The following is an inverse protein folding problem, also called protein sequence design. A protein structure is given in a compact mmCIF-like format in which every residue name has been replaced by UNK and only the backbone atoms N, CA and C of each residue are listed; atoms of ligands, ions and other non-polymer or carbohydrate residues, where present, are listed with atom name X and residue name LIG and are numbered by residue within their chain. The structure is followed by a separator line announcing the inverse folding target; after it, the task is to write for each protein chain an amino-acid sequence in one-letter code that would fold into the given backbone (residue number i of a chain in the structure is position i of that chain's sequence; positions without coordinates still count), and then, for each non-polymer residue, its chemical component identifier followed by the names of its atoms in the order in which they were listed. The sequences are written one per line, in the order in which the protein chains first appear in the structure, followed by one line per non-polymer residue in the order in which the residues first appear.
data_IF_342805268420
#
_entry.id   IF_342805268420
#
_cell.length_a   1.000
_cell.length_b   1.000
_cell.length_c   1.000
_cell.angle_alpha   90.00
_cell.angle_beta   90.00
_cell.angle_gamma   90.00
#
_symmetry.space_group_name_H-M   'P 1'
#
loop_
_entity.id
_entity.type
_entity.pdbx_description
1 polymer ?
#
# COMPACT_ATOMS: atom_id res chain seq x y z
N UNK A 1 -39.76 10.14 29.83
CA UNK A 1 -41.49 10.06 28.74
C UNK A 1 -40.77 8.14 28.80
N UNK A 2 -42.17 6.99 29.03
CA UNK A 2 -41.62 5.86 28.97
C UNK A 2 -42.06 5.33 27.52
N UNK A 3 -41.21 4.88 26.91
CA UNK A 3 -41.85 4.10 25.82
C UNK A 3 -41.79 2.46 26.13
N UNK A 4 -43.06 2.20 26.89
CA UNK A 4 -43.15 1.05 26.86
C UNK A 4 -43.79 0.31 25.60
N UNK A 5 -42.67 -0.94 25.73
CA UNK A 5 -43.07 -2.03 24.82
C UNK A 5 -44.63 -2.35 24.23
N UNK A 6 -44.73 -1.95 22.64
CA UNK A 6 -45.97 -2.66 22.47
C UNK A 6 -45.16 -3.97 22.06
N UNK A 7 -46.13 -5.07 21.51
CA UNK A 7 -45.57 -6.59 21.15
C UNK A 7 -45.61 -6.38 19.27
N UNK A 8 -45.42 -4.75 18.85
CA UNK A 8 -45.70 -4.42 17.73
C UNK A 8 -44.54 -4.05 17.46
N UNK A 9 -43.70 -4.51 16.57
CA UNK A 9 -42.07 -3.65 15.78
C UNK A 9 -43.19 -3.15 14.61
N UNK A 10 -42.18 -1.92 14.29
CA UNK A 10 -42.86 -1.23 12.58
C UNK A 10 -42.32 -1.69 11.62
N UNK A 11 -43.59 -2.48 10.91
CA UNK A 11 -42.38 -3.03 9.56
C UNK A 11 -41.31 -2.22 8.87
N UNK A 12 -41.24 -1.05 8.73
CA UNK A 12 -40.59 0.51 8.86
C UNK A 12 -39.34 0.14 9.41
N UNK A 13 -39.24 -0.21 10.49
CA UNK A 13 -38.35 -0.58 11.94
C UNK A 13 -37.16 -1.96 10.81
N UNK A 14 -37.97 -2.94 10.50
CA UNK A 14 -37.33 -4.13 10.53
C UNK A 14 -36.87 -3.73 8.76
N UNK A 15 -37.63 -3.24 7.50
CA UNK A 15 -36.59 -2.43 6.41
C UNK A 15 -35.54 -1.77 6.84
N UNK A 16 -35.25 -0.87 7.54
CA UNK A 16 -34.48 -0.11 7.88
C UNK A 16 -33.26 -0.87 8.47
N UNK A 17 -33.44 -1.58 9.31
CA UNK A 17 -32.35 -2.50 9.96
C UNK A 17 -31.70 -3.78 8.87
N UNK A 18 -32.68 -4.27 7.93
CA UNK A 18 -32.68 -5.10 6.93
C UNK A 18 -31.24 -4.53 6.10
N UNK A 19 -31.37 -3.15 5.66
CA UNK A 19 -31.18 -2.46 4.72
C UNK A 19 -30.01 -2.45 5.54
N UNK A 20 -29.31 -1.97 6.92
CA UNK A 20 -28.45 -1.68 7.63
C UNK A 20 -27.44 -2.80 7.76
N UNK A 21 -28.18 -4.06 8.06
CA UNK A 21 -27.47 -5.88 8.03
C UNK A 21 -26.53 -5.94 6.45
N UNK A 22 -27.53 -5.65 5.70
CA UNK A 22 -26.64 -5.83 4.25
C UNK A 22 -25.41 -5.30 4.08
N UNK A 23 -25.69 -3.88 3.85
CA UNK A 23 -24.59 -2.72 4.26
C UNK A 23 -23.28 -3.50 5.29
N UNK A 24 -23.78 -3.59 6.12
CA UNK A 24 -22.65 -4.31 7.15
C UNK A 24 -21.99 -5.33 6.65
N UNK A 25 -22.86 -6.50 6.03
CA UNK A 25 -22.21 -7.65 5.59
C UNK A 25 -21.57 -7.39 4.23
N UNK A 26 -22.34 -6.17 3.59
CA UNK A 26 -21.19 -5.73 2.12
C UNK A 26 -19.79 -5.28 2.50
N UNK A 27 -19.64 -4.75 3.68
CA UNK A 27 -18.78 -3.53 3.97
C UNK A 27 -17.48 -4.93 4.70
N UNK A 28 -18.02 -6.04 5.87
CA UNK A 28 -17.25 -7.35 5.98
C UNK A 28 -16.88 -7.77 4.95
N UNK A 29 -17.46 -8.05 3.98
CA UNK A 29 -16.83 -9.50 2.86
C UNK A 29 -15.83 -8.34 1.58
N UNK A 30 -16.72 -6.73 1.67
CA UNK A 30 -15.44 -5.74 1.09
C UNK A 30 -13.83 -6.04 1.72
N UNK A 31 -13.82 -5.59 3.13
CA UNK A 31 -12.81 -5.88 4.11
C UNK A 31 -12.05 -7.20 3.94
N UNK A 32 -12.37 -8.37 4.03
CA UNK A 32 -11.91 -9.29 3.78
C UNK A 32 -11.15 -9.64 2.11
N UNK A 33 -12.03 -9.27 1.28
CA UNK A 33 -11.76 -8.87 -0.12
C UNK A 33 -10.08 -8.26 -0.52
N UNK A 34 -10.45 -7.38 0.43
CA UNK A 34 -9.15 -6.34 0.67
C UNK A 34 -7.93 -6.87 0.75
N UNK A 35 -8.33 -7.38 2.30
CA UNK A 35 -7.13 -8.00 3.07
C UNK A 35 -6.43 -9.20 2.26
N UNK A 36 -7.17 -10.28 1.28
CA UNK A 36 -7.09 -11.59 0.97
C UNK A 36 -6.19 -11.09 -0.05
N UNK A 37 -6.48 -10.24 -0.70
CA UNK A 37 -6.06 -10.01 -2.41
C UNK A 37 -4.57 -9.35 -1.69
N UNK A 38 -4.47 -8.20 -0.85
CA UNK A 38 -3.37 -7.90 -0.65
C UNK A 38 -2.32 -9.09 0.13
N UNK A 39 -2.45 -9.47 0.97
CA UNK A 39 -1.94 -10.68 1.78
C UNK A 39 -1.22 -11.93 0.78
N UNK A 40 -2.16 -11.86 -1.08
CA UNK A 40 -1.82 -12.74 -1.56
C UNK A 40 -0.50 -12.11 -2.46
N UNK A 41 -0.82 -11.08 -2.60
CA UNK A 41 -0.16 -10.06 -3.73
C UNK A 41 1.33 -10.29 -3.17
N UNK A 42 1.70 -10.95 -4.04
CA UNK A 42 3.78 -10.56 -3.93
C UNK A 42 4.04 -9.82 -3.73
N UNK A 43 5.61 -10.00 -2.47
CA UNK A 43 6.40 -9.07 -2.16
C UNK A 43 7.68 -8.99 -3.43
N UNK A 44 8.04 -9.89 -3.94
CA UNK A 44 9.21 -9.87 -4.63
C UNK A 44 10.05 -10.54 -3.87
N UNK A 45 11.44 -10.47 -4.48
CA UNK A 45 12.43 -11.51 -4.26
C UNK A 45 12.90 -10.36 -2.65
N UNK A 46 13.07 -11.08 -1.32
CA UNK A 46 13.85 -10.70 0.01
C UNK A 46 15.14 -10.53 -0.22
N UNK A 47 15.75 -10.75 -0.99
CA UNK A 47 17.21 -10.68 -0.96
C UNK A 47 17.46 -9.29 -1.80
N UNK A 48 16.52 -9.09 -2.88
CA UNK A 48 16.67 -7.78 -3.92
C UNK A 48 16.67 -6.22 -3.47
N UNK A 49 15.52 -6.61 -2.18
CA UNK A 49 14.98 -4.89 -1.52
C UNK A 49 16.40 -4.84 -0.05
N UNK A 50 16.27 -6.08 0.25
CA UNK A 50 17.48 -6.44 1.46
C UNK A 50 19.04 -5.10 0.91
N UNK A 51 19.08 -5.69 -0.21
CA UNK A 51 20.44 -5.30 -0.96
C UNK A 51 20.59 -3.82 -1.37
N UNK A 52 19.27 -3.65 -1.98
CA UNK A 52 18.82 -2.11 -2.50
C UNK A 52 18.87 -1.01 -1.36
N UNK A 53 18.37 -1.67 0.22
CA UNK A 53 18.39 -0.84 1.19
C UNK A 53 19.86 -0.93 1.64
N UNK A 54 19.99 -1.83 2.00
CA UNK A 54 22.15 -1.88 2.57
C UNK A 54 22.80 -1.14 1.16
N UNK A 55 22.84 -1.14 0.09
CA UNK A 55 23.17 -0.28 -1.01
C UNK A 55 23.17 1.53 -0.58
N UNK A 56 21.55 1.68 -0.06
CA UNK A 56 21.37 3.19 -0.29
C UNK A 56 21.45 3.90 0.88
N UNK A 57 21.88 2.66 2.36
CA UNK A 57 21.95 3.21 3.35
C UNK A 57 23.29 3.40 3.45
N UNK A 58 24.50 2.65 2.76
CA UNK A 58 25.89 2.83 2.89
C UNK A 58 25.96 4.51 1.79
N UNK A 59 24.99 4.85 0.66
CA UNK A 59 25.95 5.46 -0.23
C UNK A 59 25.61 6.80 0.67
N UNK A 60 24.28 6.92 1.52
CA UNK A 60 23.71 7.99 2.45
C UNK A 60 24.85 7.83 2.85
N UNK A 61 25.44 7.43 4.18
CA UNK A 61 26.36 7.61 4.87
C UNK A 61 27.32 8.21 4.38
N UNK A 62 27.51 7.64 3.05
CA UNK A 62 28.80 8.18 2.87
C UNK A 62 28.51 9.72 2.41
N UNK A 63 27.65 9.99 1.67
CA UNK A 63 27.34 11.60 1.58
C UNK A 63 27.30 12.40 3.11
N UNK A 64 26.92 11.48 4.11
CA UNK A 64 26.20 12.70 5.13
C UNK A 64 27.89 12.67 5.94
N UNK A 65 28.89 11.58 5.49
CA UNK A 65 30.28 11.30 6.12
C UNK A 65 30.93 12.79 5.51
N UNK A 66 31.02 13.24 3.94
CA UNK A 66 31.30 13.82 3.36
C UNK A 66 30.73 15.47 3.95
N UNK A 67 29.31 15.54 3.94
CA UNK A 67 29.22 16.86 4.88
C UNK A 67 29.50 17.58 6.01
N UNK A 68 29.57 16.04 7.17
CA UNK A 68 30.20 16.29 7.94
C UNK A 68 31.68 16.62 8.41
N UNK A 69 32.26 16.09 7.30
CA UNK A 69 33.99 16.52 6.97
C UNK A 69 34.00 18.09 6.78
N UNK A 70 33.19 18.93 6.15
CA UNK A 70 32.82 20.08 5.49
C UNK A 70 32.61 20.67 6.53
N UNK A 71 31.66 20.40 7.49
CA UNK A 71 31.23 21.31 8.57
C UNK A 71 32.19 21.07 9.43
N UNK A 72 33.18 19.99 9.79
CA UNK A 72 34.44 19.71 10.65
C UNK A 72 35.11 20.88 10.11
N UNK A 73 35.98 21.11 9.37
CA UNK A 73 36.46 21.81 8.62
C UNK A 73 36.15 23.47 8.58
N UNK A 74 35.05 23.35 8.22
CA UNK A 74 34.33 24.97 8.28
C UNK A 74 34.51 25.46 9.59
N UNK A 75 34.14 24.68 11.12
CA UNK A 75 34.17 25.02 12.08
C UNK A 75 35.79 24.99 12.89
N UNK A 76 36.79 24.40 12.58
CA UNK A 76 37.94 24.85 12.96
C UNK A 76 38.43 25.94 12.29
N UNK A 77 38.01 26.59 10.89
CA UNK A 77 38.52 27.73 10.22
C UNK A 77 38.34 29.01 10.54
N UNK A 78 39.39 29.93 10.74
CA UNK A 78 39.62 31.35 11.34
C UNK A 78 39.39 32.29 9.97
N UNK A 79 39.16 32.04 8.67
CA UNK A 79 38.89 33.13 7.92
C UNK A 79 39.10 32.45 6.52
N UNK A 80 38.36 33.22 5.25
CA UNK A 80 38.31 33.20 4.27
C UNK A 80 36.77 32.34 3.79
N UNK A 81 36.55 32.01 2.54
CA UNK A 81 35.23 31.34 2.18
C UNK A 81 34.95 29.87 3.05
N UNK A 82 33.44 29.78 3.25
CA UNK A 82 33.05 28.52 3.45
C UNK A 82 33.64 27.19 2.67
N UNK A 83 33.89 25.84 2.91
CA UNK A 83 33.53 24.94 1.95
C UNK A 83 31.90 24.46 1.70
N UNK A 84 31.81 23.89 0.66
CA UNK A 84 29.97 23.96 -0.32
C UNK A 84 30.00 22.51 0.46
N UNK A 85 28.76 22.63 0.87
CA UNK A 85 28.43 20.82 1.38
C UNK A 85 28.03 20.42 -0.26
N UNK A 86 27.38 19.21 -0.37
CA UNK A 86 26.52 18.89 -1.02
C UNK A 86 25.88 19.11 -1.70
N UNK A 87 25.65 19.28 -2.48
CA UNK A 87 24.25 19.88 -3.10
C UNK A 87 23.05 18.20 -3.49
N UNK A 88 21.97 18.41 -3.69
CA UNK A 88 20.98 17.32 -4.30
C UNK A 88 21.60 16.66 -5.16
N UNK A 89 22.11 16.99 -6.37
CA UNK A 89 21.87 16.56 -7.56
C UNK A 89 23.45 15.80 -6.75
N UNK A 90 24.51 16.22 -6.54
CA UNK A 90 25.78 16.11 -6.36
C UNK A 90 25.60 14.55 -5.38
N UNK A 91 25.14 14.86 -4.45
CA UNK A 91 24.46 13.18 -4.18
C UNK A 91 24.15 11.99 -4.94
N UNK A 92 23.58 12.56 -5.61
CA UNK A 92 22.60 11.90 -6.89
C UNK A 92 23.87 11.26 -8.01
N UNK A 93 24.35 12.42 -7.97
CA UNK A 93 25.63 11.76 -9.04
C UNK A 93 26.72 11.15 -9.06
N UNK A 94 27.57 11.51 -7.31
CA UNK A 94 28.75 11.48 -6.95
C UNK A 94 28.62 10.16 -5.95
N UNK A 95 27.77 10.18 -5.22
CA UNK A 95 27.31 9.25 -4.12
C UNK A 95 26.18 8.00 -4.52
N UNK A 96 25.26 8.32 -5.67
CA UNK A 96 24.79 7.32 -6.14
C UNK A 96 23.67 6.96 -4.92
N UNK A 97 23.22 7.70 -4.52
CA UNK A 97 22.17 7.69 -3.22
C UNK A 97 20.74 7.50 -3.38
N UNK A 98 19.94 7.49 -4.77
CA UNK A 98 19.18 6.31 -5.57
C UNK A 98 19.37 5.30 -6.09
N UNK A 99 20.62 4.65 -6.40
CA UNK A 99 20.81 3.64 -6.78
C UNK A 99 20.42 2.52 -6.35
N UNK A 100 20.14 1.59 -7.50
CA UNK A 100 19.37 0.07 -6.61
C UNK A 100 20.09 -0.86 -7.49
N UNK A 101 20.73 -1.57 -6.53
CA UNK A 101 21.52 -2.81 -6.21
C UNK A 101 21.06 -3.85 -7.83
N UNK A 102 19.72 -4.04 -7.33
CA UNK A 102 19.08 -5.08 -8.37
C UNK A 102 17.91 -4.85 -8.50
N UNK A 103 16.92 -5.30 -9.71
CA UNK A 103 15.39 -5.28 -10.39
C UNK A 103 15.51 -3.63 -10.61
N UNK A 104 16.37 -3.24 -11.63
CA UNK A 104 15.73 -1.98 -12.04
C UNK A 104 14.37 -1.73 -12.96
N UNK A 105 13.68 -1.28 -11.90
CA UNK A 105 12.55 -0.68 -11.98
C UNK A 105 11.59 -1.49 -11.07
N UNK A 106 11.71 -2.64 -10.01
CA UNK A 106 11.10 -2.56 -9.57
C UNK A 106 11.25 -2.78 -7.79
N UNK A 107 10.48 -2.40 -7.00
CA UNK A 107 11.09 -2.49 -5.90
C UNK A 107 9.82 -3.14 -4.99
N UNK A 108 10.40 -3.98 -4.36
CA UNK A 108 9.77 -5.39 -3.82
C UNK A 108 8.61 -4.47 -2.73
N UNK A 109 7.14 -5.26 -2.46
CA UNK A 109 5.89 -4.94 -2.08
C UNK A 109 5.27 -3.54 -3.01
N UNK A 110 5.49 -3.23 -3.91
CA UNK A 110 5.55 -1.94 -4.94
C UNK A 110 3.87 -2.76 -5.49
N UNK A 111 3.89 -4.03 -5.89
CA UNK A 111 2.45 -4.70 -6.11
C UNK A 111 1.54 -4.51 -4.99
N UNK A 112 2.11 -5.33 -3.59
CA UNK A 112 1.21 -5.54 -2.59
C UNK A 112 0.90 -3.90 -1.95
N UNK A 113 1.48 -3.10 -2.02
CA UNK A 113 1.29 -1.50 -2.02
C UNK A 113 0.32 -0.75 -3.05
N UNK A 114 0.08 -1.61 -4.49
CA UNK A 114 -1.05 -0.86 -5.57
C UNK A 114 -1.86 -1.16 -5.47
N UNK A 115 -2.21 -1.81 -4.57
CA UNK A 115 -4.10 -1.86 -4.14
C UNK A 115 -5.08 -0.73 -3.79
N UNK A 116 -6.26 -0.25 -4.44
CA UNK A 116 -6.85 1.21 -4.04
C UNK A 116 -8.20 0.19 -3.99
N UNK A 117 -8.87 1.30 -3.13
CA UNK A 117 -10.47 1.12 -3.39
C UNK A 117 -11.03 2.50 -3.05
N UNK A 118 -12.02 2.17 -4.31
CA UNK A 118 -12.80 3.60 -4.82
C UNK A 118 -14.20 2.74 -4.12
N UNK A 119 -15.24 4.05 -4.46
CA UNK A 119 -16.37 4.09 -3.95
C UNK A 119 -17.28 4.84 -5.10
N UNK A 120 -18.49 4.41 -5.59
CA UNK A 120 -19.65 4.62 -6.88
C UNK A 120 -19.03 4.64 -8.17
N UNK A 121 -17.39 4.50 -8.12
CA UNK A 121 -16.63 4.34 -9.53
C UNK A 121 -15.56 4.05 -9.43
N UNK A 122 -14.78 3.46 -10.48
CA UNK A 122 -13.53 2.95 -10.64
C UNK A 122 -12.67 4.47 -10.15
N UNK A 123 -11.24 4.01 -9.34
CA UNK A 123 -10.31 5.04 -9.56
C UNK A 123 -9.34 4.49 -10.55
N UNK A 124 -8.78 5.13 -11.43
CA UNK A 124 -7.83 4.63 -12.59
C UNK A 124 -6.39 4.56 -12.54
N UNK A 125 -5.97 5.89 -11.40
CA UNK A 125 -4.81 5.84 -11.13
C UNK A 125 -3.52 5.07 -10.47
N UNK A 126 -2.56 5.03 -11.13
CA UNK A 126 -1.43 4.15 -10.67
C UNK A 126 -0.59 4.72 -9.57
N UNK A 127 -0.17 4.15 -8.85
CA UNK A 127 0.64 4.61 -7.12
C UNK A 127 1.60 3.25 -7.28
N UNK A 128 3.11 4.79 -6.97
CA UNK A 128 4.37 4.20 -6.08
C UNK A 128 4.35 3.61 -5.30
N UNK A 129 3.14 3.79 -4.12
CA UNK A 129 3.48 3.16 -3.39
C UNK A 129 3.88 1.92 -2.85
N UNK A 130 4.88 1.71 -1.73
CA UNK A 130 5.61 0.84 -1.46
C UNK A 130 5.08 -0.37 0.54
N UNK A 131 4.52 -0.92 -0.04
CA UNK A 131 4.01 -1.48 1.17
C UNK A 131 4.15 -3.14 1.12
N UNK A 132 5.56 -3.91 1.33
CA UNK A 132 5.99 -4.83 1.76
C UNK A 132 4.42 -5.54 2.92
N UNK A 133 4.51 -4.78 3.79
CA UNK A 133 3.55 -5.50 4.90
C UNK A 133 2.23 -5.55 4.59
N UNK A 134 1.36 -4.82 3.68
CA UNK A 134 0.33 -4.77 3.23
C UNK A 134 -0.56 -4.00 3.86
N UNK A 135 -0.37 -3.21 5.68
CA UNK A 135 -0.66 -2.89 6.44
C UNK A 135 -1.31 -1.40 6.61
N UNK A 136 -0.48 -1.04 5.10
CA UNK A 136 -0.69 1.03 5.12
C UNK A 136 -2.16 0.41 3.74
N UNK A 137 -2.03 -0.31 3.21
CA UNK A 137 -2.81 -0.22 1.74
C UNK A 137 -4.17 -0.81 2.62
N UNK A 138 -4.29 -2.30 3.29
CA UNK A 138 -5.27 -2.73 4.14
C UNK A 138 -6.10 -1.61 5.12
N UNK A 139 -5.11 -0.71 6.02
CA UNK A 139 -5.43 0.02 6.49
C UNK A 139 -6.71 1.43 5.60
N UNK A 140 -5.44 1.60 5.11
CA UNK A 140 -6.43 2.96 3.88
C UNK A 140 -8.12 2.42 3.32
N UNK A 141 -7.84 1.12 2.86
CA UNK A 141 -8.87 1.17 2.06
C UNK A 141 -10.06 0.53 2.83
N UNK A 142 -9.79 -0.18 4.46
CA UNK A 142 -10.70 -0.39 5.15
C UNK A 142 -11.62 0.48 5.93
N UNK A 143 -10.52 1.92 6.08
CA UNK A 143 -11.50 2.97 5.99
C UNK A 143 -12.36 3.75 4.94
N UNK A 144 -11.62 3.98 3.92
CA UNK A 144 -13.30 3.66 2.32
C UNK A 144 -14.15 3.16 2.79
N UNK A 145 -14.02 1.70 2.94
CA UNK A 145 -15.18 0.84 3.15
C UNK A 145 -16.25 1.45 4.20
N UNK A 146 -15.30 1.21 5.69
CA UNK A 146 -16.16 1.47 6.86
C UNK A 146 -16.93 3.06 6.46
N UNK A 147 -16.68 4.03 6.11
CA UNK A 147 -17.07 5.09 5.65
C UNK A 147 -17.93 4.94 4.02
N UNK A 148 -18.10 4.13 3.46
CA UNK A 148 -19.07 3.81 2.32
C UNK A 148 -20.54 4.36 2.45
N UNK A 149 -21.60 4.77 1.93
CA UNK A 149 -22.97 4.80 2.32
C UNK A 149 -23.44 3.80 2.40
N UNK A 150 -25.20 3.95 2.50
CA UNK A 150 -25.85 2.68 2.06
C UNK A 150 -25.82 1.87 0.87
N UNK A 151 -25.82 0.61 0.77
CA UNK A 151 -25.80 -0.02 -0.07
C UNK A 151 -24.79 0.11 -0.98
N UNK A 152 -23.63 0.39 -0.63
CA UNK A 152 -21.97 1.12 -2.17
C UNK A 152 -21.86 -0.09 -2.91
N UNK A 153 -21.13 0.56 -3.38
CA UNK A 153 -20.39 -0.16 -4.95
C UNK A 153 -19.08 0.08 -4.61
N UNK A 154 -18.20 -0.92 -4.24
CA UNK A 154 -16.98 -0.80 -4.02
C UNK A 154 -16.51 -1.84 -4.71
N UNK A 155 -14.82 -0.74 -5.74
CA UNK A 155 -13.84 -1.16 -6.25
C UNK A 155 -12.58 -1.40 -5.28
N UNK A 156 -12.64 -3.03 -5.25
CA UNK A 156 -10.96 -3.20 -5.11
C UNK A 156 -10.28 -3.62 -6.64
N UNK A 157 -8.98 -2.68 -6.59
CA UNK A 157 -7.97 -2.49 -7.96
C UNK A 157 -6.72 -2.77 -7.80
N UNK A 158 -6.26 -2.90 -8.82
CA UNK A 158 -4.80 -2.22 -8.84
C UNK A 158 -4.55 -2.03 -10.72
N UNK A 159 -4.37 -0.99 -10.53
CA UNK A 159 -4.14 -0.15 -11.82
C UNK A 159 -2.55 -0.82 -12.48
N UNK A 160 -1.72 -1.65 -11.37
CA UNK A 160 -0.08 -1.46 -11.83
C UNK A 160 0.18 -2.32 -13.19
N UNK A 161 0.70 -1.89 -14.29
CA UNK A 161 0.87 -2.27 -15.42
C UNK A 161 1.37 -4.01 -15.44
N UNK A 162 1.88 -4.42 -14.28
CA UNK A 162 2.02 -5.90 -14.02
C UNK A 162 1.44 -6.74 -13.77
N UNK A 163 0.26 -6.41 -13.07
CA UNK A 163 -0.97 -6.72 -12.82
C UNK A 163 -1.12 -8.16 -12.98
N UNK A 164 -1.85 -7.68 -14.71
CA UNK A 164 -2.29 -9.07 -15.45
C UNK A 164 -1.08 -10.28 -15.39
N UNK A 165 0.00 -9.63 -15.83
CA UNK A 165 1.29 -10.41 -15.81
C UNK A 165 1.47 -11.59 -14.46
N UNK A 166 0.86 -10.69 -13.21
CA UNK A 166 1.03 -11.49 -12.12
C UNK A 166 -0.29 -12.58 -11.36
N UNK A 167 -1.94 -11.88 -12.33
CA UNK A 167 -2.58 -13.08 -12.49
C UNK A 167 -2.48 -14.57 -13.27
N UNK A 168 -1.72 -13.85 -14.31
CA UNK A 168 -1.94 -15.29 -15.13
C UNK A 168 -0.39 -16.19 -14.80
N UNK A 169 -0.04 -15.87 -13.47
CA UNK A 169 0.78 -17.19 -12.82
C UNK A 169 2.41 -16.49 -13.29
N UNK A 170 3.11 -15.19 -13.90
CA UNK A 170 4.31 -14.84 -14.18
C UNK A 170 5.29 -14.80 -13.15
N UNK A 171 4.34 -15.37 -11.51
CA UNK A 171 5.31 -14.95 -10.37
C UNK A 171 5.06 -16.10 -9.84
N UNK A 172 6.54 -16.44 -9.27
CA UNK A 172 6.60 -17.86 -8.33
C UNK A 172 6.30 -17.62 -7.04
N UNK A 173 5.83 -16.81 -6.07
CA UNK A 173 5.33 -16.38 -5.23
C UNK A 173 3.83 -16.14 -5.46
N UNK A 174 3.07 -16.39 -6.24
CA UNK A 174 1.58 -15.90 -6.55
C UNK A 174 1.34 -16.57 -8.16
N UNK A 175 1.60 -17.93 -8.36
CA UNK A 175 1.47 -18.99 -9.59
C UNK A 175 0.32 -18.97 -9.87
N UNK A 176 -0.80 -18.69 -8.95
CA UNK A 176 -1.79 -19.13 -9.35
C UNK A 176 -2.92 -17.71 -8.97
N UNK A 177 -2.56 -16.40 -9.58
CA UNK A 177 -3.27 -15.04 -9.72
C UNK A 177 -3.41 -15.19 -8.06
N UNK A 178 -3.59 -13.42 -8.12
CA UNK A 178 -4.36 -13.06 -6.84
C UNK A 178 -5.87 -12.87 -6.42
N UNK A 179 -6.19 -12.31 -7.78
CA UNK A 179 -7.51 -11.92 -7.69
C UNK A 179 -8.95 -12.75 -7.68
N UNK A 180 -8.29 -14.20 -8.50
CA UNK A 180 -9.34 -15.01 -8.80
C UNK A 180 -9.30 -16.28 -7.62
N UNK A 181 -8.24 -16.18 -6.87
CA UNK A 181 -7.95 -16.97 -5.56
C UNK A 181 -8.41 -16.42 -4.29
N UNK A 182 -8.08 -14.80 -4.29
CA UNK A 182 -8.76 -14.11 -3.36
C UNK A 182 -10.64 -14.26 -3.52
N UNK A 183 -11.08 -14.04 -4.45
CA UNK A 183 -12.77 -14.43 -4.66
C UNK A 183 -12.72 -15.49 -4.74
N UNK A 184 -12.41 -16.55 -4.77
CA UNK A 184 -12.88 -18.20 -4.56
C UNK A 184 -12.62 -18.17 -3.10
N UNK A 185 -11.66 -17.88 -1.97
CA UNK A 185 -11.33 -18.03 -0.91
C UNK A 185 -12.66 -17.38 0.08
N UNK A 186 -12.85 -15.83 0.30
CA UNK A 186 -13.68 -15.17 0.44
C UNK A 186 -15.02 -15.60 -0.03
N UNK A 187 -15.67 -15.89 -1.38
CA UNK A 187 -16.85 -16.34 -1.42
C UNK A 187 -17.02 -18.09 -0.40
N UNK A 188 -16.31 -18.85 -0.38
CA UNK A 188 -16.56 -19.89 0.08
C UNK A 188 -16.70 -19.49 1.56
N UNK A 189 -15.95 -18.72 2.38
CA UNK A 189 -15.77 -18.18 3.52
C UNK A 189 -17.28 -17.12 4.13
N UNK A 190 -17.93 -16.88 3.63
CA UNK A 190 -19.00 -15.91 3.38
C UNK A 190 -20.53 -16.43 2.29
N UNK A 191 -20.38 -17.91 2.58
CA UNK A 191 -21.69 -18.48 1.51
C UNK A 191 -22.88 -18.18 2.24
#
# INVERSE_FOLDING_TARGET
MTNNAGWSHSLTDFADQAGEDITQMARVIATAMLTEVVNRSPVGNPDLWQSNVALRTKNVALADAYDANVDARNAARTGGRAFKKLTKREREENYFVKAQAAGKGYIGGTFRGSHLVSIGAPDMSVTDNVDPSGRETISKGSMLIKASGQFPVIYIQTNSPYGEMLELGHSTQAPGGVYDLAFIGVSEAYK
#
